data_IF_751864093603
#
_entry.id   IF_751864093603
#
_cell.length_a   1.000
_cell.length_b   1.000
_cell.length_c   1.000
_cell.angle_alpha   90.00
_cell.angle_beta   90.00
_cell.angle_gamma   90.00
#
_symmetry.space_group_name_H-M   'P 1'
#
loop_
_entity.id
_entity.type
_entity.pdbx_description
1 polymer ?
#
# COMPACT_ATOMS: atom_id res chain seq x y z
N UNK A 1 2.39 -9.80 0.24
CA UNK A 1 2.53 -7.95 0.55
C UNK A 1 3.57 -7.41 0.89
N UNK A 2 4.47 -6.61 -0.33
CA UNK A 2 5.32 -5.77 0.05
C UNK A 2 5.30 -4.79 0.89
N UNK A 3 6.35 -4.53 1.86
CA UNK A 3 6.48 -3.56 3.04
C UNK A 3 6.77 -2.02 2.01
N UNK A 4 5.94 -1.33 2.20
CA UNK A 4 5.68 -0.02 1.16
C UNK A 4 7.07 1.02 1.04
N UNK A 5 7.76 0.97 2.48
CA UNK A 5 9.02 1.96 2.44
C UNK A 5 10.67 1.53 1.47
N UNK A 6 10.57 -0.47 1.71
CA UNK A 6 11.11 -0.77 0.96
C UNK A 6 10.95 -1.05 -0.59
N UNK A 7 10.08 -1.22 -0.87
CA UNK A 7 9.97 -0.94 -1.96
C UNK A 7 9.94 1.04 -2.64
N UNK A 8 9.77 1.60 -1.83
CA UNK A 8 10.39 2.88 -2.16
C UNK A 8 12.04 2.75 -2.47
N UNK A 9 12.22 2.97 -1.57
CA UNK A 9 14.31 2.26 -1.40
C UNK A 9 14.72 1.72 -2.68
N UNK A 10 13.72 0.64 -3.29
CA UNK A 10 14.48 -0.26 -4.45
C UNK A 10 13.99 0.06 -5.64
N UNK A 11 12.83 1.03 -5.86
CA UNK A 11 12.08 1.70 -6.98
C UNK A 11 12.25 2.91 -7.13
N UNK A 12 12.40 3.79 -5.98
CA UNK A 12 12.46 5.58 -5.90
C UNK A 12 13.54 6.22 -6.71
N UNK A 13 14.29 5.62 -7.20
CA UNK A 13 15.93 5.94 -8.34
C UNK A 13 15.16 6.10 -9.88
N UNK A 14 14.14 5.28 -9.96
CA UNK A 14 13.58 5.00 -11.32
C UNK A 14 12.23 4.95 -11.44
N UNK A 15 11.51 5.69 -10.64
CA UNK A 15 9.82 6.18 -10.47
C UNK A 15 9.81 7.15 -11.28
N UNK A 16 8.80 7.07 -12.50
CA UNK A 16 8.48 8.38 -13.25
C UNK A 16 7.17 8.64 -12.92
N UNK A 17 6.35 8.36 -11.98
CA UNK A 17 5.14 8.36 -11.32
C UNK A 17 3.93 7.07 -10.61
N UNK A 18 3.73 8.00 -9.48
CA UNK A 18 3.11 7.02 -8.35
C UNK A 18 1.82 6.47 -8.00
N UNK A 19 0.80 5.19 -7.98
CA UNK A 19 -0.60 5.41 -7.98
C UNK A 19 -0.59 4.72 -6.43
N UNK A 20 -1.17 5.67 -5.61
CA UNK A 20 -1.06 5.51 -4.04
C UNK A 20 -2.44 5.33 -3.74
N UNK A 21 -2.51 3.82 -2.86
CA UNK A 21 -3.54 3.87 -2.22
C UNK A 21 -3.44 3.57 -0.57
N UNK A 22 -4.52 3.71 0.12
CA UNK A 22 -3.85 2.95 1.60
C UNK A 22 -5.05 1.78 1.83
N UNK A 23 -4.91 1.09 2.91
CA UNK A 23 -5.92 -0.22 3.24
C UNK A 23 -5.71 -0.77 4.30
N UNK A 24 -7.18 -1.21 4.85
CA UNK A 24 -7.12 -1.78 5.81
C UNK A 24 -7.05 -3.48 5.81
N UNK A 25 -6.45 -3.94 6.58
CA UNK A 25 -6.33 -5.56 6.77
C UNK A 25 -7.19 -5.94 8.26
N UNK A 26 -7.68 -6.95 8.03
CA UNK A 26 -7.76 -7.71 9.36
C UNK A 26 -8.39 -8.82 9.00
N UNK A 27 -8.10 -9.61 9.93
CA UNK A 27 -8.03 -11.70 10.22
C UNK A 27 -9.31 -12.29 9.88
N UNK A 28 -9.19 -12.96 9.59
CA UNK A 28 -10.44 -13.44 8.95
C UNK A 28 -11.01 -15.34 9.66
N UNK A 29 -11.66 -16.05 9.64
CA UNK A 29 -11.77 -17.45 10.38
C UNK A 29 -10.73 -18.61 8.68
N UNK A 30 -10.78 -17.94 7.65
CA UNK A 30 -10.13 -18.50 6.32
C UNK A 30 -9.32 -17.85 5.52
N UNK A 31 -8.84 -16.85 6.32
CA UNK A 31 -7.48 -15.65 5.80
C UNK A 31 -7.59 -14.63 6.60
N UNK A 32 -7.09 -13.41 5.90
CA UNK A 32 -7.32 -12.24 6.09
C UNK A 32 -8.47 -11.30 5.02
N UNK A 33 -8.56 -9.95 4.97
CA UNK A 33 -9.67 -9.57 4.05
C UNK A 33 -8.68 -7.85 4.01
N UNK A 34 -8.80 -7.31 2.93
CA UNK A 34 -8.29 -5.93 2.78
C UNK A 34 -8.93 -5.33 2.03
N UNK A 35 -9.29 -4.02 2.47
CA UNK A 35 -10.30 -3.35 1.97
C UNK A 35 -9.43 -1.70 1.99
N UNK A 36 -9.95 -1.00 0.22
CA UNK A 36 -9.31 -0.40 0.27
C UNK A 36 -9.89 1.25 1.02
N UNK A 37 -9.12 1.93 1.51
CA UNK A 37 -9.59 3.48 2.48
C UNK A 37 -9.39 4.50 1.71
N UNK A 38 -9.13 5.43 2.22
CA UNK A 38 -8.17 6.63 2.49
C UNK A 38 -7.15 6.84 2.75
N UNK A 39 -6.52 7.68 1.99
CA UNK A 39 -5.11 7.67 2.54
C UNK A 39 -4.71 8.00 3.94
N UNK A 40 -4.10 7.49 5.03
CA UNK A 40 -4.00 8.05 6.52
C UNK A 40 -5.43 6.98 7.30
N UNK A 41 -5.91 6.33 6.51
CA UNK A 41 -6.76 5.91 7.74
C UNK A 41 -6.63 3.82 7.52
N UNK A 42 -5.76 3.91 6.67
CA UNK A 42 -5.44 2.26 6.87
C UNK A 42 -4.04 1.86 6.96
N UNK A 43 -2.92 1.41 7.09
CA UNK A 43 -1.88 0.78 7.33
C UNK A 43 -0.60 1.51 6.81
N UNK A 44 -0.25 1.68 6.41
CA UNK A 44 0.52 2.60 5.76
C UNK A 44 1.36 4.14 6.56
N UNK A 45 2.36 4.21 7.20
CA UNK A 45 2.67 5.42 7.89
C UNK A 45 3.24 6.17 6.86
N UNK A 46 2.03 7.51 5.84
CA UNK A 46 2.29 8.07 5.26
C UNK A 46 3.34 9.22 5.47
N UNK A 47 3.13 9.55 6.58
CA UNK A 47 4.62 10.76 6.64
C UNK A 47 6.17 9.99 6.45
N UNK A 48 6.75 9.28 6.84
CA UNK A 48 8.08 8.81 6.79
C UNK A 48 8.36 8.34 5.02
N UNK A 49 7.35 7.95 4.70
CA UNK A 49 6.64 7.56 3.20
C UNK A 49 7.20 8.67 2.27
N UNK A 50 6.60 9.84 2.66
CA UNK A 50 6.30 10.85 2.13
C UNK A 50 7.77 11.85 1.96
N UNK A 51 8.35 11.75 3.35
CA UNK A 51 9.81 12.29 3.44
C UNK A 51 10.57 11.52 2.68
N UNK A 52 10.74 10.18 2.71
CA UNK A 52 11.56 9.39 1.72
C UNK A 52 11.21 9.86 0.33
N UNK A 53 9.84 9.72 -0.08
CA UNK A 53 9.36 9.70 -1.20
C UNK A 53 10.10 11.24 -2.00
N UNK A 54 10.09 12.11 -1.17
CA UNK A 54 10.36 13.64 -1.90
C UNK A 54 12.22 13.72 -2.19
N UNK A 55 12.92 12.53 -1.31
CA UNK A 55 14.32 12.46 -1.13
C UNK A 55 14.38 11.86 -2.42
N UNK A 56 13.86 10.51 -2.68
CA UNK A 56 14.32 9.98 -3.82
C UNK A 56 13.63 10.07 -5.13
N UNK A 57 12.48 10.74 -4.93
CA UNK A 57 11.69 10.22 -6.66
C UNK A 57 10.99 12.13 -6.32
N UNK A 58 12.09 13.52 -6.26
CA UNK A 58 11.60 14.66 -6.48
C UNK A 58 10.73 15.23 -7.62
N UNK A 59 11.29 14.46 -8.38
CA UNK A 59 9.99 15.45 -9.87
C UNK A 59 8.81 13.87 -10.13
N UNK A 60 8.65 12.77 -9.47
CA UNK A 60 7.59 12.50 -9.53
C UNK A 60 5.84 12.68 -8.73
N UNK A 61 5.31 12.51 -9.79
CA UNK A 61 3.75 13.37 -9.33
C UNK A 61 3.36 11.87 -8.76
N UNK A 62 2.27 12.33 -7.55
CA UNK A 62 1.82 11.60 -6.30
C UNK A 62 0.58 11.41 -7.10
N UNK A 63 0.02 10.75 -7.53
CA UNK A 63 -1.63 10.36 -7.91
C UNK A 63 -1.89 9.70 -6.73
N UNK A 64 -2.89 10.29 -6.18
CA UNK A 64 -4.14 9.70 -5.23
C UNK A 64 -4.94 8.99 -5.51
N UNK A 65 -5.17 7.81 -5.38
CA UNK A 65 -6.62 6.74 -5.66
C UNK A 65 -7.26 6.74 -4.30
N UNK A 66 -8.38 7.36 -4.33
CA UNK A 66 -9.80 7.23 -2.89
C UNK A 66 -10.59 6.51 -3.32
N UNK A 67 -10.24 5.36 -3.86
CA UNK A 67 -11.61 4.14 -4.36
C UNK A 67 -11.69 3.74 -2.91
N UNK A 68 -13.33 3.58 -2.81
CA UNK A 68 -14.23 2.63 -1.43
C UNK A 68 -14.44 1.33 -2.68
N UNK A 69 -13.59 0.23 -2.71
CA UNK A 69 -14.15 -0.85 -3.15
C UNK A 69 -14.53 -1.82 -2.23
N UNK A 70 -15.19 -2.82 -2.95
CA UNK A 70 -15.40 -3.79 -1.87
C UNK A 70 -14.42 -4.81 -1.50
N UNK A 71 -14.30 -5.34 -0.01
CA UNK A 71 -13.56 -6.20 0.71
C UNK A 71 -12.96 -7.69 -0.19
N UNK A 72 -11.53 -7.44 -0.24
CA UNK A 72 -10.91 -8.59 -1.47
C UNK A 72 -10.81 -9.27 -0.11
N UNK A 73 -11.32 -10.87 -0.07
CA UNK A 73 -10.54 -12.14 0.44
C UNK A 73 -9.13 -12.53 -0.09
N UNK A 74 -8.23 -12.26 0.80
CA UNK A 74 -7.70 -13.21 0.59
C UNK A 74 -6.95 -14.54 1.56
N UNK A 75 -7.23 -15.65 0.81
CA UNK A 75 -6.88 -17.28 1.57
C UNK A 75 -5.76 -17.17 2.02
N UNK A 76 -5.79 -17.44 3.75
CA UNK A 76 -4.50 -17.50 3.68
C UNK A 76 -4.53 -18.65 5.34
N UNK A 77 -4.06 -19.61 5.25
CA UNK A 77 -4.22 -20.59 6.73
C UNK A 77 -4.47 -21.86 6.00
N UNK A 78 -4.75 -22.07 4.76
CA UNK A 78 -5.21 -23.48 4.15
C UNK A 78 -3.91 -23.94 3.80
N UNK A 79 -3.60 -25.41 3.98
CA UNK A 79 -2.49 -25.65 3.69
C UNK A 79 -2.93 -26.16 2.36
N UNK A 80 -2.58 -25.63 1.34
CA UNK A 80 -3.24 -26.32 -0.47
C UNK A 80 -2.17 -26.92 -1.14
N UNK A 81 -1.67 -28.12 0.11
CA UNK A 81 -0.87 -29.32 -0.28
C UNK A 81 -0.87 -30.27 -0.05
#
# INVERSE_FOLDING_TARGET
MEEPLAALETLGPVTVCTGIRDSHLWETPEGATLQWTAVGAGLVDWAPFFRRFAELCPQAPVILETITGRPIFLPMLRDYF
#
